data_IF_478757570140
#
_entry.id   IF_478757570140
#
_cell.length_a   1.000
_cell.length_b   1.000
_cell.length_c   1.000
_cell.angle_alpha   90.00
_cell.angle_beta   90.00
_cell.angle_gamma   90.00
#
_symmetry.space_group_name_H-M   'P 1'
#
loop_
_entity.id
_entity.type
_entity.pdbx_description
1 polymer ?
#
# COMPACT_ATOMS: atom_id res chain seq x y z
N UNK A 1 33.47 20.69 8.19
CA UNK A 1 32.85 19.80 9.19
C UNK A 1 31.65 19.29 8.17
N UNK A 2 32.11 17.82 8.09
CA UNK A 2 31.05 16.78 7.27
C UNK A 2 29.99 16.44 8.26
N UNK A 3 28.84 17.21 8.57
CA UNK A 3 28.07 16.12 9.45
C UNK A 3 27.62 14.85 8.39
N UNK A 4 27.98 13.72 8.66
CA UNK A 4 27.50 12.36 8.22
C UNK A 4 25.87 12.30 8.77
N UNK A 5 25.16 12.64 8.08
CA UNK A 5 23.64 12.49 8.33
C UNK A 5 24.02 10.59 8.25
N UNK A 6 23.71 10.64 9.82
CA UNK A 6 23.94 9.16 10.14
C UNK A 6 21.94 9.10 9.77
N UNK A 7 21.82 7.73 8.49
CA UNK A 7 20.73 7.45 7.90
C UNK A 7 20.25 6.98 8.95
N UNK A 8 18.63 7.61 9.04
CA UNK A 8 17.78 7.11 10.34
C UNK A 8 17.38 5.75 9.03
N UNK A 9 17.36 5.05 10.37
CA UNK A 9 17.28 3.61 9.13
C UNK A 9 15.56 3.83 9.00
N UNK A 10 14.82 3.03 8.25
CA UNK A 10 13.69 4.16 7.90
C UNK A 10 12.65 3.07 8.95
N UNK A 11 11.87 4.18 9.68
CA UNK A 11 10.44 3.29 10.52
C UNK A 11 9.80 2.48 9.99
N UNK A 12 9.83 1.19 10.81
CA UNK A 12 8.81 0.02 10.53
C UNK A 12 7.61 0.38 9.36
N UNK A 13 7.05 1.76 9.84
CA UNK A 13 5.64 2.04 9.15
C UNK A 13 6.21 2.26 7.65
N UNK A 14 7.41 3.25 7.28
CA UNK A 14 8.04 3.39 6.10
C UNK A 14 8.14 2.09 5.13
N UNK A 15 8.95 1.60 5.90
CA UNK A 15 9.25 0.09 5.30
C UNK A 15 8.36 -0.59 4.72
N UNK A 16 7.24 -0.92 5.49
CA UNK A 16 5.64 -1.46 5.21
C UNK A 16 5.15 -0.81 4.00
N UNK A 17 4.82 0.20 3.98
CA UNK A 17 4.60 1.09 2.57
C UNK A 17 5.51 1.25 1.43
N UNK A 18 6.75 0.87 1.73
CA UNK A 18 7.89 0.94 0.74
C UNK A 18 7.66 -0.26 -0.05
N UNK A 19 7.38 -1.32 0.98
CA UNK A 19 7.31 -2.90 0.47
C UNK A 19 5.86 -3.01 -0.50
N UNK A 20 4.66 -2.28 -0.08
CA UNK A 20 3.70 -2.18 -0.23
C UNK A 20 3.28 -1.55 -2.35
N UNK A 21 4.62 -0.03 -1.87
CA UNK A 21 4.48 0.49 -3.21
C UNK A 21 5.50 -0.58 -3.86
N UNK A 22 6.66 -1.06 -3.87
CA UNK A 22 7.30 -1.87 -4.50
C UNK A 22 6.53 -3.20 -5.42
N UNK A 23 5.47 -3.15 -4.21
CA UNK A 23 4.85 -4.56 -4.24
C UNK A 23 3.48 -4.83 -5.32
N UNK A 24 3.14 -3.14 -5.86
CA UNK A 24 2.06 -2.60 -6.33
C UNK A 24 0.55 -3.52 -5.05
N UNK A 25 1.08 -3.90 -4.20
CA UNK A 25 -0.13 -3.85 -3.13
C UNK A 25 -0.89 -3.38 -3.08
N UNK A 26 -1.97 -3.22 -2.92
CA UNK A 26 -3.43 -2.38 -2.11
C UNK A 26 -2.75 -2.25 -0.63
N UNK A 27 -3.62 -1.22 -0.04
CA UNK A 27 -2.88 -0.76 1.34
C UNK A 27 -4.52 -0.47 2.08
N UNK A 28 -5.10 -0.73 3.11
CA UNK A 28 -5.76 0.41 4.17
C UNK A 28 -4.61 0.93 4.95
N UNK A 29 -5.31 2.22 5.22
CA UNK A 29 -4.67 3.01 5.87
C UNK A 29 -5.71 3.66 7.15
N UNK A 30 -5.27 3.22 8.22
CA UNK A 30 -6.34 4.39 9.07
C UNK A 30 -5.70 5.44 9.81
N UNK A 31 -6.16 6.84 9.77
CA UNK A 31 -5.81 8.01 10.34
C UNK A 31 -6.46 8.78 10.45
N UNK A 32 -7.02 9.75 10.45
CA UNK A 32 -8.53 10.47 10.18
C UNK A 32 -9.17 10.41 10.04
N UNK A 33 -9.22 9.48 8.86
CA UNK A 33 -10.16 8.89 7.99
C UNK A 33 -9.79 7.51 7.43
N UNK A 34 -10.28 6.35 7.34
CA UNK A 34 -9.74 5.74 6.33
C UNK A 34 -9.48 5.76 4.92
N UNK A 35 -8.51 5.44 4.40
CA UNK A 35 -8.23 4.70 3.11
C UNK A 35 -7.49 3.98 2.80
N UNK A 36 -8.55 3.40 1.36
CA UNK A 36 -7.96 2.13 0.53
C UNK A 36 -7.71 2.55 -0.48
N UNK A 37 -6.29 2.23 -1.27
CA UNK A 37 -5.70 2.16 -2.41
C UNK A 37 -4.31 2.09 -2.25
N UNK A 38 -3.38 2.12 -4.27
CA UNK A 38 -2.38 1.68 -4.16
C UNK A 38 -1.42 2.73 -3.78
N UNK A 39 -0.08 2.63 -2.87
CA UNK A 39 1.16 3.27 -2.78
C UNK A 39 1.47 3.89 -4.27
N UNK A 40 1.40 5.12 -4.29
CA UNK A 40 2.25 5.49 -5.67
C UNK A 40 3.59 6.39 -5.33
N UNK A 41 4.28 7.08 -3.90
CA UNK A 41 4.90 7.39 -3.74
C UNK A 41 4.97 7.14 -1.81
N UNK A 42 6.04 7.31 -1.36
CA UNK A 42 6.58 6.90 -0.03
C UNK A 42 7.45 7.62 0.22
N UNK A 43 7.76 8.54 1.63
CA UNK A 43 9.10 9.55 1.80
C UNK A 43 8.66 9.27 3.64
N UNK A 44 9.97 10.22 3.80
CA UNK A 44 10.27 10.50 5.25
C UNK A 44 9.14 10.98 6.36
N UNK A 45 8.51 11.75 5.43
CA UNK A 45 6.91 12.12 6.32
C UNK A 45 5.91 11.96 5.84
N UNK A 46 5.66 11.60 4.54
CA UNK A 46 4.17 11.41 3.93
C UNK A 46 4.12 9.67 2.78
N UNK A 47 2.67 9.51 2.58
CA UNK A 47 2.41 8.48 2.12
C UNK A 47 1.44 8.80 0.92
N UNK A 48 1.70 8.79 -0.07
CA UNK A 48 0.76 9.02 -1.38
C UNK A 48 0.02 8.24 -2.04
N UNK A 49 -1.07 8.12 -1.59
CA UNK A 49 -2.08 6.82 -2.47
C UNK A 49 -3.70 7.13 -3.44
N UNK A 50 -3.32 6.43 -4.12
CA UNK A 50 -4.28 6.40 -5.13
C UNK A 50 -5.29 5.71 -5.24
N UNK A 51 -6.31 6.13 -4.93
CA UNK A 51 -7.16 5.31 -5.02
C UNK A 51 -8.46 5.67 -6.50
N UNK A 52 -8.69 4.20 -7.50
CA UNK A 52 -9.61 4.16 -8.20
C UNK A 52 -11.15 4.34 -7.37
N UNK A 53 -11.85 5.29 -7.84
CA UNK A 53 -13.35 5.18 -7.62
C UNK A 53 -13.54 4.83 -8.39
N UNK A 54 -14.55 3.86 -8.24
CA UNK A 54 -15.21 3.24 -9.84
C UNK A 54 -16.51 4.40 -9.77
N UNK A 55 -17.08 4.98 -11.39
CA UNK A 55 -17.82 5.37 -11.48
C UNK A 55 -19.12 5.13 -10.87
N UNK A 56 -19.69 6.16 -9.78
CA UNK A 56 -20.73 5.35 -8.64
C UNK A 56 -22.15 5.55 -9.51
N UNK A 57 -22.78 4.70 -9.05
CA UNK A 57 -24.32 4.20 -9.58
C UNK A 57 -25.34 5.55 -9.17
N UNK A 58 -24.62 6.90 -9.06
CA UNK A 58 -25.67 8.08 -9.14
C UNK A 58 -25.22 8.71 -9.85
N UNK A 59 -24.34 8.98 -10.95
CA UNK A 59 -24.23 9.83 -11.57
C UNK A 59 -24.31 9.48 -13.15
N UNK A 60 -25.35 8.76 -14.44
CA UNK A 60 -25.52 8.54 -15.18
C UNK A 60 -24.46 9.13 -16.64
N UNK A 61 -23.77 10.11 -16.04
CA UNK A 61 -23.40 11.13 -17.20
C UNK A 61 -21.73 10.77 -17.95
N UNK A 62 -21.27 10.53 -16.85
CA UNK A 62 -19.52 10.39 -16.84
C UNK A 62 -19.03 8.72 -17.03
N UNK A 63 -18.72 8.33 -17.94
CA UNK A 63 -17.51 7.26 -18.45
C UNK A 63 -16.58 7.42 -17.60
N UNK A 64 -16.17 8.28 -16.83
CA UNK A 64 -14.87 9.19 -16.18
C UNK A 64 -14.62 8.02 -14.81
N UNK A 65 -13.34 7.55 -14.97
CA UNK A 65 -12.99 6.84 -13.77
C UNK A 65 -12.34 8.18 -12.61
N UNK A 66 -12.77 8.42 -11.74
CA UNK A 66 -12.71 9.76 -10.73
C UNK A 66 -11.48 8.90 -9.79
N UNK A 67 -10.14 9.28 -10.74
CA UNK A 67 -8.50 9.19 -9.82
C UNK A 67 -8.76 10.07 -8.75
N UNK A 68 -8.40 10.01 -7.25
CA UNK A 68 -8.43 10.38 -6.29
C UNK A 68 -6.66 10.56 -5.65
N UNK A 69 -6.41 11.07 -5.49
CA UNK A 69 -4.97 10.80 -4.75
C UNK A 69 -4.78 11.63 -2.83
N UNK A 70 -4.53 10.83 -2.20
CA UNK A 70 -4.22 11.58 -0.82
C UNK A 70 -2.94 11.47 -0.68
N UNK A 71 -2.60 12.55 -0.09
CA UNK A 71 -1.18 13.02 0.84
C UNK A 71 -1.32 12.56 2.26
N UNK A 72 -0.96 11.74 2.50
CA UNK A 72 -1.37 11.21 4.44
C UNK A 72 -0.28 11.59 5.12
N UNK A 73 0.33 11.76 6.29
CA UNK A 73 1.16 12.32 6.83
C UNK A 73 1.60 11.13 7.66
N UNK A 74 2.66 10.35 8.00
CA UNK A 74 2.82 9.28 8.67
C UNK A 74 2.78 9.34 10.04
N UNK A 75 3.33 10.42 10.49
CA UNK A 75 2.27 10.40 11.57
C UNK A 75 1.48 10.20 12.08
N UNK A 76 0.53 10.41 11.42
CA UNK A 76 -1.20 10.38 12.00
C UNK A 76 -1.68 8.91 11.71
N UNK A 77 -0.26 8.26 10.99
CA UNK A 77 -1.27 6.32 10.39
C UNK A 77 -0.95 6.05 12.03
N UNK A 78 -1.86 5.58 12.26
CA UNK A 78 -2.02 4.19 14.03
C UNK A 78 -2.36 2.71 13.15
N UNK A 79 -2.66 2.44 11.96
CA UNK A 79 -2.83 1.36 11.61
C UNK A 79 -2.73 1.11 10.09
N UNK A 80 -1.77 0.26 9.67
CA UNK A 80 -2.31 -0.54 8.20
C UNK A 80 -2.50 -1.23 8.19
N UNK A 81 -3.28 -2.07 7.15
CA UNK A 81 -4.04 -3.03 6.78
C UNK A 81 -3.77 -3.65 5.28
N UNK A 82 -3.91 -4.97 4.91
CA UNK A 82 -3.25 -5.42 3.42
C UNK A 82 -4.40 -6.04 3.42
N UNK A 83 -5.11 -6.56 2.19
CA UNK A 83 -6.18 -7.39 1.66
C UNK A 83 -5.33 -8.63 1.81
N UNK A 84 -6.00 -9.55 2.55
CA UNK A 84 -6.07 -10.70 2.82
C UNK A 84 -6.20 -11.38 1.29
N UNK A 85 -4.43 -11.89 0.43
CA UNK A 85 -4.43 -12.18 -1.06
C UNK A 85 -5.84 -13.54 -1.16
N UNK A 86 -5.97 -12.70 -1.96
CA UNK A 86 -7.23 -14.01 -2.80
C UNK A 86 -6.00 -15.27 -3.26
N UNK A 87 -5.93 -16.23 -2.71
CA UNK A 87 -5.21 -17.27 -2.79
C UNK A 87 -5.14 -17.46 -4.07
N UNK A 88 -4.32 -17.08 -5.16
CA UNK A 88 -3.65 -17.54 -6.65
C UNK A 88 -3.32 -19.03 -6.06
N UNK A 89 -4.21 -19.71 -7.32
CA UNK A 89 -3.96 -21.11 -7.21
C UNK A 89 -2.44 -21.38 -7.99
N UNK A 90 -1.59 -20.38 -8.41
CA UNK A 90 -0.07 -20.82 -8.53
C UNK A 90 0.64 -20.12 -7.53
N UNK A 91 0.02 -19.16 -6.38
CA UNK A 91 1.08 -19.27 -5.15
C UNK A 91 0.49 -20.22 -4.14
N UNK A 92 -0.33 -20.98 -4.27
CA UNK A 92 -0.71 -21.92 -3.64
C UNK A 92 0.34 -23.41 -4.05
N UNK A 93 -0.02 -23.45 -5.28
CA UNK A 93 1.25 -24.24 -6.31
C UNK A 93 2.54 -24.08 -5.62
N UNK A 94 3.18 -22.92 -5.83
CA UNK A 94 4.18 -22.92 -5.35
C UNK A 94 4.62 -23.06 -3.94
N UNK A 95 3.91 -23.00 -3.21
CA UNK A 95 4.01 -23.48 -1.53
C UNK A 95 4.09 -24.79 -1.50
N UNK A 96 3.08 -25.68 -2.01
CA UNK A 96 2.47 -27.15 -2.32
C UNK A 96 4.38 -27.44 -2.63
N UNK A 97 5.28 -26.98 -4.10
CA UNK A 97 6.15 -27.23 -4.37
C UNK A 97 7.43 -27.53 -3.59
N UNK A 98 7.36 -26.23 -2.60
CA UNK A 98 8.52 -25.99 -1.48
C UNK A 98 8.10 -27.46 -0.05
N UNK A 99 6.93 -27.68 -0.26
CA UNK A 99 6.40 -28.83 0.92
C UNK A 99 6.89 -30.41 0.11
N UNK A 100 7.63 -30.20 -1.15
CA UNK A 100 7.33 -31.58 -1.83
C UNK A 100 9.12 -31.91 -1.57
N UNK A 101 9.84 -30.85 -1.94
CA UNK A 101 11.54 -30.68 -1.77
C UNK A 101 11.60 -30.97 -0.35
N UNK A 102 10.96 -31.00 0.20
CA UNK A 102 11.81 -31.13 2.08
C UNK A 102 11.12 -32.54 2.34
N UNK A 103 10.95 -33.92 1.65
CA UNK A 103 11.00 -35.08 1.97
C UNK A 103 11.84 -35.95 1.36
#
# INVERSE_FOLDING_TARGET
MTEKEKSKKPNLLSQRLTEALENGSKVRIEAEETYYGLPVSVTEDFVEIMVLVPPNEFDEEDDTFKQVTWLIRLESIFAIAYPTEYWSSARLEKLLEIGVNQI
#
